data_IF_450544874545
#
_entry.id   IF_450544874545
#
_cell.length_a   1.000
_cell.length_b   1.000
_cell.length_c   1.000
_cell.angle_alpha   90.00
_cell.angle_beta   90.00
_cell.angle_gamma   90.00
#
_symmetry.space_group_name_H-M   'P 1'
#
loop_
_entity.id
_entity.type
_entity.pdbx_description
1 polymer ?
#
# COMPACT_ATOMS: atom_id res chain seq x y z
N UNK A 1 11.57 5.05 34.35
CA UNK A 1 10.55 5.72 33.49
C UNK A 1 10.30 4.62 32.39
N UNK A 2 9.00 4.48 32.02
CA UNK A 2 8.73 4.08 30.77
C UNK A 2 7.71 4.36 29.79
N UNK A 3 7.89 5.33 28.60
CA UNK A 3 7.48 5.85 27.61
C UNK A 3 6.65 4.68 26.79
N UNK A 4 5.76 4.59 26.78
CA UNK A 4 5.05 3.46 26.19
C UNK A 4 4.89 4.40 24.49
N UNK A 5 5.19 4.58 23.60
CA UNK A 5 4.58 5.16 22.15
C UNK A 5 3.98 3.87 21.28
N UNK A 6 3.09 4.61 20.84
CA UNK A 6 2.10 3.37 20.56
C UNK A 6 0.72 4.84 20.05
N UNK A 7 0.00 5.23 18.56
CA UNK A 7 0.02 4.11 17.91
C UNK A 7 0.50 4.74 16.28
N UNK A 8 -0.09 5.80 15.78
CA UNK A 8 -0.22 6.60 14.46
C UNK A 8 0.86 6.33 13.82
N UNK A 9 2.16 5.85 13.64
CA UNK A 9 3.30 6.07 13.31
C UNK A 9 3.74 4.51 12.68
N UNK A 10 3.13 4.26 12.11
CA UNK A 10 3.29 2.13 12.35
C UNK A 10 4.05 2.01 10.25
N UNK A 11 3.88 3.00 9.25
CA UNK A 11 4.32 2.55 8.42
C UNK A 11 6.04 2.49 8.36
N UNK A 12 6.65 2.61 9.46
CA UNK A 12 7.65 3.45 9.90
C UNK A 12 9.10 2.58 10.31
N UNK A 13 9.02 1.55 11.14
CA UNK A 13 9.78 0.73 12.07
C UNK A 13 10.49 -0.73 11.74
N UNK A 14 10.05 -1.54 10.29
CA UNK A 14 10.52 -2.57 10.02
C UNK A 14 10.97 -3.18 8.72
N UNK A 15 11.80 -1.83 7.89
CA UNK A 15 12.23 -1.98 6.70
C UNK A 15 14.11 -1.64 6.63
N UNK A 16 14.46 -1.35 7.97
CA UNK A 16 16.41 -1.58 7.58
C UNK A 16 17.01 -3.01 7.38
N UNK A 17 17.83 -2.79 6.68
CA UNK A 17 18.64 -3.87 6.17
C UNK A 17 18.23 -4.48 4.15
N UNK A 18 17.96 -3.94 3.67
CA UNK A 18 17.99 -4.35 2.28
C UNK A 18 18.81 -3.46 1.70
N UNK A 19 20.32 -3.74 1.82
CA UNK A 19 20.99 -2.98 0.58
C UNK A 19 21.82 -3.72 -0.71
N UNK A 20 21.22 -3.01 -1.88
CA UNK A 20 21.45 -3.54 -2.98
C UNK A 20 22.66 -5.01 -3.19
N UNK A 21 22.39 -5.86 -4.19
CA UNK A 21 23.48 -5.94 -4.75
C UNK A 21 22.48 -7.35 -6.37
N UNK A 22 23.27 -6.27 -7.28
CA UNK A 22 22.63 -6.81 -8.63
C UNK A 22 23.81 -7.65 -9.35
N UNK A 23 23.71 -8.96 -9.47
CA UNK A 23 24.59 -9.62 -10.27
C UNK A 23 23.77 -10.40 -10.98
N UNK A 24 24.96 -10.70 -11.87
CA UNK A 24 24.16 -11.86 -13.57
C UNK A 24 23.41 -13.04 -13.22
N UNK A 25 22.84 -13.32 -14.17
CA UNK A 25 22.17 -14.70 -14.53
C UNK A 25 23.35 -15.83 -15.47
N UNK A 26 23.56 -16.54 -15.58
CA UNK A 26 24.27 -17.82 -15.98
C UNK A 26 23.25 -18.54 -16.32
N UNK A 27 23.01 -19.43 -17.39
CA UNK A 27 21.80 -20.09 -17.81
C UNK A 27 22.67 -21.20 -18.20
N UNK A 28 22.39 -22.39 -17.38
CA UNK A 28 22.95 -23.59 -17.72
C UNK A 28 21.59 -24.67 -18.18
N UNK A 29 21.39 -25.36 -19.34
CA UNK A 29 20.65 -25.92 -19.74
C UNK A 29 21.02 -27.34 -19.57
N UNK A 30 20.27 -28.17 -19.36
CA UNK A 30 20.43 -29.38 -19.44
C UNK A 30 19.41 -30.66 -19.96
N UNK A 31 18.89 -30.85 -20.94
CA UNK A 31 18.55 -31.98 -21.61
C UNK A 31 18.59 -33.19 -21.48
N UNK A 32 17.25 -33.70 -21.23
CA UNK A 32 17.08 -35.48 -21.16
C UNK A 32 15.48 -35.97 -22.03
N UNK A 33 16.08 -36.90 -22.64
CA UNK A 33 14.46 -37.89 -23.49
C UNK A 33 14.57 -39.36 -22.93
N UNK A 34 13.77 -40.38 -22.70
CA UNK A 34 12.18 -40.28 -23.27
C UNK A 34 11.39 -41.32 -22.70
N UNK A 35 10.11 -41.25 -22.45
CA UNK A 35 9.24 -42.26 -23.06
C UNK A 35 7.61 -42.13 -22.95
N UNK A 36 7.19 -42.34 -24.07
CA UNK A 36 6.10 -42.85 -24.50
C UNK A 36 5.13 -43.48 -24.04
N UNK A 37 3.69 -43.45 -23.34
CA UNK A 37 2.82 -44.42 -22.58
C UNK A 37 1.24 -43.52 -23.13
N UNK A 38 0.95 -44.35 -24.31
CA UNK A 38 -0.10 -43.73 -24.27
C UNK A 38 -1.19 -44.49 -23.87
N UNK A 39 -2.26 -44.28 -22.54
CA UNK A 39 -3.16 -44.46 -22.38
C UNK A 39 -3.98 -43.49 -22.12
N UNK A 40 -5.34 -43.97 -23.15
CA UNK A 40 -6.36 -43.09 -22.96
C UNK A 40 -7.56 -43.14 -22.32
N UNK A 41 -7.89 -42.24 -21.35
CA UNK A 41 -9.41 -41.92 -20.68
C UNK A 41 -9.44 -40.60 -20.59
N UNK A 42 -10.88 -40.14 -20.16
CA UNK A 42 -11.42 -38.84 -19.90
C UNK A 42 -10.88 -37.60 -19.96
N UNK A 43 -10.91 -36.84 -20.66
CA UNK A 43 -10.89 -35.49 -21.17
C UNK A 43 -11.28 -34.50 -19.65
N UNK A 44 -9.47 -33.97 -19.34
CA UNK A 44 -9.77 -33.29 -18.32
C UNK A 44 -10.40 -31.92 -18.70
N UNK A 45 -11.36 -31.84 -17.57
CA UNK A 45 -12.52 -30.45 -17.85
C UNK A 45 -11.17 -29.26 -17.47
N UNK A 46 -11.21 -28.53 -18.47
CA UNK A 46 -10.40 -27.13 -18.53
C UNK A 46 -10.28 -25.98 -17.65
N UNK A 47 -10.09 -26.41 -16.26
CA UNK A 47 -10.25 -25.55 -15.42
C UNK A 47 -9.03 -25.72 -13.94
N UNK A 48 -8.37 -26.88 -14.36
CA UNK A 48 -6.72 -26.97 -13.92
C UNK A 48 -5.41 -26.17 -14.82
N UNK A 49 -4.05 -25.40 -14.09
CA UNK A 49 -3.48 -25.17 -14.53
C UNK A 49 -3.19 -24.27 -15.54
N UNK A 50 -4.10 -23.00 -15.37
CA UNK A 50 -3.36 -21.59 -15.54
C UNK A 50 -2.73 -21.37 -14.39
N UNK A 51 -2.10 -21.25 -14.37
CA UNK A 51 -0.35 -21.36 -13.16
C UNK A 51 -1.25 -19.68 -12.45
N UNK A 52 -1.63 -20.56 -11.32
CA UNK A 52 -2.06 -18.65 -10.55
C UNK A 52 -0.62 -18.38 -10.46
N UNK A 53 -0.73 -16.92 -10.99
CA UNK A 53 0.56 -15.74 -11.28
C UNK A 53 0.19 -14.74 -9.75
N UNK A 54 -0.89 -14.46 -9.04
CA UNK A 54 -1.11 -13.65 -7.73
C UNK A 54 -0.51 -15.20 -6.77
N UNK A 55 -0.96 -16.50 -6.44
CA UNK A 55 -0.19 -16.85 -5.74
C UNK A 55 1.03 -17.31 -6.27
N UNK A 56 1.61 -17.50 -6.69
CA UNK A 56 2.94 -17.40 -7.22
C UNK A 56 3.75 -16.14 -6.62
N UNK A 57 3.21 -14.80 -6.86
CA UNK A 57 4.17 -13.90 -6.18
C UNK A 57 3.93 -13.72 -4.99
N UNK A 58 2.84 -14.22 -4.37
CA UNK A 58 2.79 -14.21 -2.93
C UNK A 58 3.92 -15.31 -1.90
N UNK A 59 3.67 -16.42 -2.92
CA UNK A 59 5.05 -17.60 -2.59
C UNK A 59 6.29 -16.92 -2.64
N UNK A 60 6.59 -16.29 -3.74
CA UNK A 60 8.04 -15.28 -3.55
C UNK A 60 8.63 -14.33 -2.92
N UNK A 61 7.48 -13.95 -2.76
CA UNK A 61 7.67 -12.26 -1.63
C UNK A 61 7.70 -13.31 -0.36
N UNK A 62 6.63 -14.24 -0.03
CA UNK A 62 7.34 -15.54 1.39
C UNK A 62 8.48 -15.62 1.52
N UNK A 63 8.93 -16.61 0.95
CA UNK A 63 10.28 -16.59 0.36
C UNK A 63 11.03 -15.34 0.68
N UNK A 64 10.93 -14.17 0.12
CA UNK A 64 12.01 -13.39 -0.37
C UNK A 64 12.13 -13.04 1.50
N UNK A 65 11.07 -12.37 2.30
CA UNK A 65 10.39 -12.12 3.32
C UNK A 65 11.20 -12.93 4.44
N UNK A 66 11.31 -14.42 3.93
CA UNK A 66 12.29 -15.22 5.05
C UNK A 66 13.33 -15.55 5.40
N UNK A 67 14.30 -15.70 4.03
CA UNK A 67 15.23 -15.39 3.36
C UNK A 67 15.76 -13.60 4.54
N UNK A 68 15.26 -12.58 4.47
CA UNK A 68 15.40 -11.65 4.77
C UNK A 68 15.68 -11.17 6.05
N UNK A 69 14.69 -12.49 6.83
CA UNK A 69 14.39 -12.28 8.21
C UNK A 69 15.99 -13.32 8.70
N UNK A 70 15.73 -14.30 8.10
CA UNK A 70 17.64 -15.35 8.34
C UNK A 70 18.77 -14.13 8.54
N UNK A 71 18.73 -13.32 7.69
CA UNK A 71 19.70 -12.74 7.01
C UNK A 71 19.97 -11.68 8.52
N UNK A 72 18.75 -11.12 9.01
CA UNK A 72 18.73 -9.95 9.95
C UNK A 72 18.68 -10.75 11.03
N UNK A 73 18.61 -12.00 11.49
CA UNK A 73 18.90 -12.76 12.53
C UNK A 73 20.31 -13.04 12.71
N UNK A 74 20.89 -13.22 11.27
CA UNK A 74 22.36 -13.79 11.30
C UNK A 74 23.43 -12.55 11.86
N UNK A 75 23.06 -11.07 11.16
CA UNK A 75 23.86 -10.01 11.49
C UNK A 75 23.73 -9.84 13.16
N UNK A 76 22.27 -9.89 13.79
CA UNK A 76 21.88 -9.96 15.29
C UNK A 76 22.99 -10.90 15.87
N UNK A 77 23.18 -12.11 15.80
CA UNK A 77 23.96 -12.75 16.61
C UNK A 77 24.85 -12.16 16.26
N UNK A 78 25.56 -11.68 14.85
CA UNK A 78 27.40 -11.56 15.32
C UNK A 78 27.51 -9.58 16.09
N UNK A 79 26.21 -9.00 16.14
CA UNK A 79 26.40 -8.15 16.76
C UNK A 79 26.32 -8.55 18.52
N UNK A 80 25.25 -9.40 19.21
CA UNK A 80 25.59 -10.07 20.32
C UNK A 80 26.88 -10.61 20.90
N UNK A 81 27.40 -11.60 19.83
CA UNK A 81 28.68 -11.69 20.25
C UNK A 81 30.08 -11.01 20.69
N UNK A 82 29.81 -9.47 20.24
CA UNK A 82 30.68 -8.67 20.35
C UNK A 82 30.02 -8.00 22.18
N UNK A 83 29.12 -7.84 22.83
CA UNK A 83 29.00 -7.85 23.67
C UNK A 83 30.08 -8.37 25.26
N UNK A 84 30.43 -7.84 25.62
CA UNK A 84 31.70 -8.41 26.54
C UNK A 84 31.17 -8.96 27.98
N UNK A 85 29.87 -8.62 28.47
CA UNK A 85 29.33 -9.07 29.66
C UNK A 85 28.52 -10.34 28.97
N UNK A 86 28.33 -11.38 29.86
CA UNK A 86 28.12 -12.98 29.45
C UNK A 86 26.66 -12.91 29.61
N UNK A 87 25.84 -12.48 30.70
CA UNK A 87 24.51 -12.27 30.60
C UNK A 87 23.77 -11.40 29.82
N UNK A 88 24.57 -10.10 29.31
CA UNK A 88 23.57 -9.49 28.56
C UNK A 88 24.18 -10.09 27.16
N UNK A 89 25.14 -10.75 26.95
CA UNK A 89 25.25 -11.12 25.40
C UNK A 89 23.93 -12.33 25.42
N UNK A 90 24.15 -13.14 26.53
CA UNK A 90 22.73 -14.71 26.18
C UNK A 90 21.66 -13.93 26.58
N UNK A 91 20.73 -12.76 26.86
CA UNK A 91 19.76 -11.81 26.52
C UNK A 91 20.17 -11.56 24.83
N UNK A 92 20.73 -11.16 24.68
CA UNK A 92 20.97 -10.52 23.50
C UNK A 92 20.72 -11.95 22.24
N UNK A 93 21.06 -13.15 22.33
CA UNK A 93 20.70 -14.17 21.53
C UNK A 93 19.28 -14.20 21.94
N UNK A 94 18.95 -14.52 23.19
CA UNK A 94 17.48 -14.93 23.17
C UNK A 94 16.66 -13.99 22.35
N UNK A 95 16.83 -12.74 22.52
CA UNK A 95 16.12 -11.30 21.93
C UNK A 95 16.22 -11.76 20.35
N UNK A 96 17.56 -11.74 20.08
CA UNK A 96 17.21 -11.89 18.24
C UNK A 96 16.40 -13.32 17.93
N UNK A 97 16.51 -14.20 18.83
CA UNK A 97 15.71 -15.24 18.47
C UNK A 97 14.26 -15.43 18.38
N UNK A 98 13.93 -14.53 19.03
CA UNK A 98 12.44 -14.00 19.39
C UNK A 98 12.13 -12.98 18.41
N UNK A 99 12.73 -12.37 17.89
CA UNK A 99 12.96 -11.41 16.75
C UNK A 99 12.71 -12.46 15.33
N UNK A 100 13.61 -13.38 15.30
CA UNK A 100 13.45 -14.47 14.19
C UNK A 100 11.95 -15.02 13.62
N UNK A 101 11.44 -15.21 15.05
CA UNK A 101 10.37 -15.93 15.38
C UNK A 101 9.22 -15.10 15.08
N UNK A 102 9.08 -13.85 15.27
CA UNK A 102 8.47 -12.95 15.00
C UNK A 102 8.50 -12.50 13.25
N UNK A 103 9.27 -12.49 13.06
CA UNK A 103 9.69 -11.79 11.62
C UNK A 103 9.03 -12.97 10.58
N UNK A 104 9.56 -13.90 10.90
CA UNK A 104 8.88 -15.75 10.39
C UNK A 104 7.42 -15.42 10.35
N UNK A 105 6.98 -15.17 11.57
CA UNK A 105 5.07 -15.35 11.65
C UNK A 105 4.31 -14.05 10.70
N UNK A 106 5.18 -12.61 10.61
CA UNK A 106 4.72 -11.72 10.07
C UNK A 106 4.95 -12.45 8.60
N UNK A 107 5.78 -12.74 8.00
CA UNK A 107 6.14 -13.21 6.68
C UNK A 107 4.54 -14.31 6.72
N UNK A 108 4.41 -14.91 7.20
CA UNK A 108 3.49 -15.94 6.89
C UNK A 108 2.07 -15.24 6.63
N UNK A 109 1.93 -14.39 8.08
CA UNK A 109 0.65 -13.75 8.00
C UNK A 109 -0.09 -12.67 6.73
N UNK A 110 1.77 -12.37 6.06
CA UNK A 110 1.50 -11.15 5.10
C UNK A 110 1.57 -11.74 4.07
N UNK A 111 2.10 -13.42 3.65
CA UNK A 111 1.57 -13.88 2.88
C UNK A 111 -0.57 -14.81 2.77
N UNK A 112 -0.89 -15.19 3.52
CA UNK A 112 -2.11 -15.13 3.82
C UNK A 112 -2.62 -13.70 3.93
N UNK A 113 -2.56 -12.92 3.63
CA UNK A 113 -3.11 -11.80 3.40
C UNK A 113 -3.37 -11.73 1.60
N UNK A 114 -1.97 -11.93 1.18
CA UNK A 114 -1.88 -11.83 -0.29
C UNK A 114 -2.73 -13.24 -1.15
N UNK A 115 -2.89 -14.29 -0.12
CA UNK A 115 -3.58 -14.89 -0.72
C UNK A 115 -5.14 -14.86 -0.35
N UNK A 116 -5.66 -14.31 0.37
CA UNK A 116 -7.00 -14.04 0.92
C UNK A 116 -7.38 -13.13 -0.64
N UNK A 117 -6.22 -12.14 -0.88
CA UNK A 117 -6.33 -11.04 -2.08
C UNK A 117 -6.73 -11.73 -3.33
N UNK A 118 -5.99 -12.92 -3.77
CA UNK A 118 -6.30 -13.67 -4.62
C UNK A 118 -7.34 -14.22 -4.62
N UNK A 119 -7.18 -14.70 -3.72
CA UNK A 119 -9.34 -15.27 -3.37
C UNK A 119 -10.60 -14.16 -4.07
N UNK A 120 -10.10 -12.89 -3.69
CA UNK A 120 -11.15 -11.93 -4.07
C UNK A 120 -10.69 -11.54 -5.23
N UNK A 121 -9.70 -11.27 -6.00
CA UNK A 121 -9.28 -10.49 -7.45
C UNK A 121 -9.30 -11.60 -8.70
N UNK A 122 -8.88 -12.56 -7.89
CA UNK A 122 -8.68 -13.44 -8.91
C UNK A 122 -7.15 -14.16 -8.69
N UNK A 123 -6.49 -15.58 -9.41
CA UNK A 123 -5.51 -15.53 -9.53
C UNK A 123 -4.71 -15.36 -11.01
N UNK A 124 -4.84 -14.41 -11.58
CA UNK A 124 -4.41 -13.68 -12.74
C UNK A 124 -3.08 -12.52 -12.60
N UNK A 125 -2.42 -12.21 -13.39
CA UNK A 125 -1.40 -11.54 -13.26
C UNK A 125 -1.81 -10.09 -12.75
N UNK A 126 -1.39 -9.46 -11.95
CA UNK A 126 -2.15 -7.86 -12.37
C UNK A 126 -1.44 -7.30 -12.60
N UNK A 127 -1.72 -7.19 -14.03
CA UNK A 127 -1.26 -5.91 -14.80
C UNK A 127 -2.18 -4.75 -16.16
N UNK A 128 -2.63 -4.01 -15.52
CA UNK A 128 -3.72 -3.27 -16.02
C UNK A 128 -3.03 -2.56 -17.74
N UNK A 129 -4.17 -3.20 -18.54
CA UNK A 129 -3.94 -2.26 -19.52
C UNK A 129 -3.68 -0.67 -19.52
N UNK A 130 -3.13 0.10 -19.75
CA UNK A 130 -2.56 1.76 -19.64
C UNK A 130 -2.94 1.73 -21.31
N UNK A 131 -3.59 2.46 -21.61
CA UNK A 131 -3.41 3.12 -23.44
C UNK A 131 -4.08 4.56 -22.62
N UNK A 132 -3.06 5.87 -23.15
CA UNK A 132 -2.80 7.11 -22.84
C UNK A 132 -4.51 7.56 -23.52
N UNK A 133 -5.21 6.72 -24.90
CA UNK A 133 -6.62 7.54 -25.38
C UNK A 133 -7.61 7.17 -24.65
N UNK A 134 -7.30 6.54 -23.45
CA UNK A 134 -8.45 6.21 -22.81
C UNK A 134 -8.55 7.33 -20.93
N UNK A 135 -7.57 8.35 -21.28
CA UNK A 135 -7.11 8.97 -20.48
C UNK A 135 -7.77 10.73 -20.41
N UNK A 136 -8.09 11.42 -19.69
CA UNK A 136 -7.82 12.44 -19.85
C UNK A 136 -9.61 13.84 -20.01
N UNK A 137 -9.19 14.81 -19.33
CA UNK A 137 -10.30 15.99 -19.05
C UNK A 137 -10.09 16.27 -17.35
N UNK A 138 -10.80 16.88 -16.46
CA UNK A 138 -10.81 16.59 -15.37
C UNK A 138 -11.17 15.96 -14.68
N UNK A 139 -10.49 15.34 -13.29
CA UNK A 139 -10.96 14.65 -12.64
C UNK A 139 -12.43 14.66 -12.25
N UNK A 140 -13.52 14.69 -12.40
CA UNK A 140 -14.81 15.28 -12.00
C UNK A 140 -15.48 13.94 -11.53
N UNK A 141 -14.81 12.79 -11.19
CA UNK A 141 -15.75 11.53 -10.43
C UNK A 141 -16.40 11.79 -9.08
N UNK A 142 -17.57 11.29 -9.03
CA UNK A 142 -18.77 12.08 -8.21
C UNK A 142 -17.95 11.41 -6.57
N UNK A 143 -17.32 10.70 -6.44
CA UNK A 143 -16.93 10.50 -5.28
C UNK A 143 -15.02 10.82 -4.95
N UNK A 144 -14.37 11.00 -5.77
CA UNK A 144 -12.89 11.94 -5.99
C UNK A 144 -12.82 12.81 -6.73
N UNK A 145 -13.41 14.00 -6.97
CA UNK A 145 -13.04 14.72 -7.52
C UNK A 145 -11.80 15.64 -7.33
N UNK A 146 -11.05 15.90 -7.92
CA UNK A 146 -9.68 16.72 -8.09
C UNK A 146 -9.83 18.34 -8.58
N UNK A 147 -10.54 19.39 -8.11
CA UNK A 147 -10.53 20.90 -8.64
C UNK A 147 -9.63 21.48 -8.08
N UNK A 148 -8.65 21.47 -9.07
CA UNK A 148 -7.32 22.67 -9.26
C UNK A 148 -7.53 23.88 -8.23
N UNK A 149 -6.76 23.81 -6.95
CA UNK A 149 -6.70 25.17 -6.06
C UNK A 149 -7.11 24.60 -4.84
N UNK A 150 -8.14 23.29 -5.26
CA UNK A 150 -8.80 22.94 -3.48
C UNK A 150 -7.79 22.12 -2.84
N UNK A 151 -7.89 22.78 -1.41
CA UNK A 151 -7.74 22.41 -0.38
C UNK A 151 -8.59 21.39 0.72
N UNK A 152 -8.18 20.37 1.05
CA UNK A 152 -9.13 19.72 2.18
C UNK A 152 -8.06 19.27 3.05
N UNK A 153 -8.65 20.22 4.51
CA UNK A 153 -7.54 19.54 5.70
C UNK A 153 -8.52 18.76 7.05
N UNK A 154 -7.98 18.03 7.25
CA UNK A 154 -7.81 17.01 7.84
C UNK A 154 -7.30 17.10 9.50
N UNK A 155 -7.92 16.84 10.38
CA UNK A 155 -7.55 16.76 12.02
C UNK A 155 -7.76 15.42 12.45
N UNK A 156 -6.90 14.71 13.37
CA UNK A 156 -7.10 14.02 14.49
C UNK A 156 -6.41 14.20 15.44
N UNK A 157 -7.39 13.82 16.74
CA UNK A 157 -6.62 13.86 18.09
C UNK A 157 -6.17 12.33 18.35
N UNK A 158 -5.07 12.14 17.94
CA UNK A 158 -4.36 10.58 18.47
C UNK A 158 -3.54 10.78 19.77
N UNK A 159 -3.22 9.63 20.17
CA UNK A 159 -2.48 9.37 21.39
C UNK A 159 -1.18 10.46 21.51
N UNK A 160 -0.23 9.81 20.29
CA UNK A 160 0.92 10.80 19.79
C UNK A 160 0.69 12.23 19.52
N UNK A 161 -0.56 12.63 19.78
CA UNK A 161 -0.93 14.61 19.56
C UNK A 161 -1.98 14.50 18.53
N UNK A 162 -2.01 15.93 18.15
CA UNK A 162 -3.10 16.47 17.31
C UNK A 162 -2.32 16.40 15.77
N UNK A 163 -2.54 15.50 14.82
CA UNK A 163 -2.55 15.33 13.24
C UNK A 163 -3.14 15.80 12.28
N UNK A 164 -2.42 16.45 11.90
CA UNK A 164 -3.26 17.77 10.85
C UNK A 164 -2.79 16.84 9.46
N UNK A 165 -3.49 16.98 8.76
CA UNK A 165 -3.31 16.68 6.97
C UNK A 165 -3.95 17.71 6.12
N UNK A 166 -3.19 18.14 5.36
CA UNK A 166 -3.22 18.99 4.60
C UNK A 166 -3.12 18.49 2.78
N UNK A 167 -4.75 18.25 2.19
CA UNK A 167 -4.49 17.67 1.29
C UNK A 167 -4.81 18.60 -0.61
N UNK A 168 -4.19 19.39 -1.11
CA UNK A 168 -4.58 19.78 -2.26
C UNK A 168 -4.19 19.24 -3.63
N UNK A 169 -5.17 19.66 -4.11
CA UNK A 169 -5.75 19.56 -6.13
C UNK A 169 -4.62 20.47 -6.57
N UNK A 170 -3.23 20.33 -7.28
CA UNK A 170 -2.52 21.00 -7.84
C UNK A 170 -2.68 21.51 -9.20
N UNK A 171 -2.53 22.81 -9.48
CA UNK A 171 -2.26 23.02 -10.58
C UNK A 171 -0.91 22.00 -12.17
N UNK A 172 -0.48 21.38 -11.26
CA UNK A 172 0.69 20.90 -11.91
C UNK A 172 0.22 19.14 -12.25
N UNK A 173 1.13 19.24 -13.25
CA UNK A 173 0.91 17.85 -13.69
C UNK A 173 2.39 16.86 -14.61
N UNK A 174 1.86 15.42 -14.49
CA UNK A 174 3.08 14.88 -14.68
C UNK A 174 2.97 13.81 -15.67
N UNK A 175 3.66 13.45 -16.79
CA UNK A 175 3.30 12.10 -17.67
C UNK A 175 4.07 10.76 -16.79
N UNK A 176 3.37 9.93 -17.18
CA UNK A 176 3.29 8.71 -16.67
C UNK A 176 2.76 7.91 -17.47
N UNK A 177 4.07 6.37 -18.04
CA UNK A 177 3.39 5.89 -18.83
C UNK A 177 2.25 6.68 -20.37
N UNK A 178 2.63 7.61 -20.35
CA UNK A 178 1.74 8.80 -21.49
C UNK A 178 0.38 9.30 -21.05
N UNK A 179 0.46 8.74 -19.80
CA UNK A 179 -0.73 10.06 -19.36
C UNK A 179 -0.70 10.62 -18.90
N UNK A 180 -1.09 11.92 -18.49
CA UNK A 180 -1.28 13.09 -18.36
C UNK A 180 -1.68 12.84 -16.80
N UNK A 181 -0.91 12.79 -15.54
CA UNK A 181 -1.77 12.51 -14.48
C UNK A 181 -1.87 14.36 -13.61
N UNK A 182 -2.73 14.33 -12.89
CA UNK A 182 -2.82 15.47 -11.76
C UNK A 182 -1.97 15.42 -10.77
N UNK A 183 -0.96 16.51 -10.43
CA UNK A 183 -0.56 16.42 -9.15
C UNK A 183 -1.38 16.33 -7.92
N UNK A 184 -1.66 15.91 -6.67
CA UNK A 184 -2.00 16.33 -5.59
C UNK A 184 -0.44 16.24 -4.51
N UNK A 185 -0.49 17.40 -3.95
CA UNK A 185 0.31 17.51 -2.44
C UNK A 185 -0.30 16.77 -1.24
N UNK A 186 0.17 16.00 -0.54
CA UNK A 186 -0.32 15.66 0.74
C UNK A 186 0.67 16.08 1.83
N UNK A 187 0.44 16.89 3.17
CA UNK A 187 1.52 17.41 3.62
C UNK A 187 0.75 16.71 4.87
N UNK A 188 1.24 16.44 5.97
CA UNK A 188 1.08 15.79 7.35
C UNK A 188 1.83 16.17 8.19
N UNK A 189 1.18 16.83 9.14
CA UNK A 189 1.53 17.20 10.21
C UNK A 189 1.55 16.79 11.59
N UNK A 190 2.28 16.49 13.12
CA UNK A 190 2.07 15.77 14.11
C UNK A 190 2.25 17.11 14.98
N UNK A 191 1.65 17.61 15.99
CA UNK A 191 1.50 18.77 16.95
C UNK A 191 2.62 20.16 16.31
N UNK A 192 2.30 20.23 15.39
CA UNK A 192 2.75 21.51 13.91
C UNK A 192 4.10 21.30 13.75
N UNK A 193 4.77 20.37 13.97
CA UNK A 193 5.81 19.71 13.07
C UNK A 193 5.63 18.53 11.60
N UNK A 194 6.28 19.41 10.50
CA UNK A 194 5.69 18.41 9.21
C UNK A 194 6.94 17.32 9.15
N UNK A 195 5.93 15.93 9.14
CA UNK A 195 5.98 15.03 9.29
C UNK A 195 6.27 13.96 7.61
N UNK A 196 5.45 14.50 7.00
CA UNK A 196 5.41 13.99 5.94
C UNK A 196 4.90 14.76 4.57
N UNK A 197 5.36 14.66 3.36
CA UNK A 197 5.21 15.70 2.15
C UNK A 197 5.36 14.80 0.90
N UNK A 198 4.17 14.77 0.77
CA UNK A 198 4.01 13.68 -0.81
C UNK A 198 3.51 14.38 -1.67
N UNK A 199 3.89 13.70 -3.05
CA UNK A 199 3.48 14.47 -4.71
C UNK A 199 2.17 12.89 -4.61
N UNK A 200 1.31 13.41 -4.94
CA UNK A 200 0.47 11.67 -5.47
C UNK A 200 0.00 12.23 -6.78
N UNK A 201 0.25 10.87 -7.64
CA UNK A 201 -0.23 11.42 -8.85
C UNK A 201 -1.76 10.68 -9.59
N UNK A 202 -2.71 10.98 -9.87
CA UNK A 202 -4.04 10.97 -10.69
C UNK A 202 -4.25 10.88 -11.98
N UNK A 203 -5.01 10.05 -12.51
CA UNK A 203 -5.84 10.31 -13.54
C UNK A 203 -7.11 9.74 -13.75
N UNK A 204 -8.01 10.48 -14.49
CA UNK A 204 -9.28 9.57 -14.63
C UNK A 204 -9.29 9.18 -16.27
N UNK A 205 -10.13 7.85 -16.48
CA UNK A 205 -10.26 7.16 -17.75
C UNK A 205 -11.40 8.17 -18.20
N UNK A 206 -11.96 7.43 -19.53
CA UNK A 206 -13.39 7.70 -19.88
C UNK A 206 -14.32 6.99 -19.80
N UNK A 207 -13.88 6.36 -18.47
CA UNK A 207 -15.56 5.26 -18.17
C UNK A 207 -15.36 6.28 -16.74
N UNK A 208 -14.23 7.07 -16.40
CA UNK A 208 -15.26 7.87 -15.17
C UNK A 208 -14.05 7.53 -13.76
N UNK A 209 -13.30 6.29 -13.86
CA UNK A 209 -12.52 5.69 -12.77
C UNK A 209 -11.42 6.81 -12.53
N UNK A 210 -10.83 6.86 -11.32
CA UNK A 210 -9.79 7.64 -10.86
C UNK A 210 -8.41 6.27 -10.76
N UNK A 211 -7.75 6.43 -11.44
CA UNK A 211 -6.60 5.60 -11.55
C UNK A 211 -5.34 6.19 -10.69
N UNK A 212 -4.44 5.91 -9.96
CA UNK A 212 -3.72 6.34 -9.18
C UNK A 212 -2.15 5.54 -9.79
N UNK A 213 -1.24 6.45 -10.09
CA UNK A 213 -0.22 6.53 -10.57
C UNK A 213 1.01 5.93 -10.05
N UNK A 214 1.10 6.88 -9.14
CA UNK A 214 2.51 6.61 -8.08
C UNK A 214 1.94 8.27 -6.80
N UNK A 215 3.52 7.86 -6.31
CA UNK A 215 3.92 8.83 -5.30
C UNK A 215 5.45 9.17 -5.39
N UNK A 216 5.51 10.52 -4.98
CA UNK A 216 6.68 10.57 -4.35
C UNK A 216 6.33 11.01 -2.68
N UNK A 217 7.25 10.35 -2.03
CA UNK A 217 6.84 10.64 -0.57
C UNK A 217 7.95 10.88 0.28
N UNK A 218 7.84 12.05 1.18
CA UNK A 218 9.20 12.28 1.66
C UNK A 218 8.73 11.90 3.55
N UNK A 219 9.32 11.04 4.08
CA UNK A 219 9.12 10.77 5.57
C UNK A 219 10.11 11.95 6.00
N UNK A 220 10.07 12.64 6.88
CA UNK A 220 10.51 14.11 7.90
C UNK A 220 10.86 13.88 9.00
N UNK A 221 11.97 14.18 9.76
CA UNK A 221 11.77 14.00 11.32
C UNK A 221 13.07 14.70 11.79
N UNK A 222 12.75 15.76 12.63
CA UNK A 222 13.32 16.56 13.08
C UNK A 222 13.68 18.21 11.38
N UNK A 223 12.81 18.34 10.58
CA UNK A 223 13.09 19.00 9.40
C UNK A 223 13.93 18.09 8.66
N UNK A 224 14.18 17.10 8.71
CA UNK A 224 14.76 16.25 7.45
C UNK A 224 14.48 15.20 6.84
N UNK A 225 14.71 14.48 5.72
CA UNK A 225 14.02 13.64 5.47
C UNK A 225 14.86 12.80 6.06
N UNK A 226 14.13 11.75 6.07
CA UNK A 226 14.72 10.65 6.52
C UNK A 226 14.72 9.08 5.86
N UNK A 227 13.40 9.36 5.28
CA UNK A 227 13.13 7.67 4.45
C UNK A 227 12.36 8.64 3.55
N UNK A 228 12.62 7.96 2.21
CA UNK A 228 11.29 7.85 0.92
C UNK A 228 10.86 6.63 0.74
N UNK A 229 10.24 5.54 1.67
CA UNK A 229 9.49 4.44 1.88
C UNK A 229 8.15 5.22 1.21
N UNK A 230 7.54 4.29 0.72
CA UNK A 230 6.19 4.86 -0.01
C UNK A 230 6.60 4.79 -1.33
N UNK A 231 7.47 5.81 -1.90
CA UNK A 231 7.06 6.36 -3.16
C UNK A 231 7.34 5.16 -4.35
N UNK A 232 6.68 5.41 -5.15
CA UNK A 232 6.09 4.65 -6.49
C UNK A 232 5.82 5.20 -7.85
N UNK A 233 6.37 4.93 -8.82
CA UNK A 233 5.92 5.38 -10.23
C UNK A 233 5.55 4.39 -11.18
N UNK A 234 4.44 4.71 -11.25
CA UNK A 234 3.98 3.41 -12.54
C UNK A 234 4.67 2.86 -13.45
N UNK A 235 4.70 1.48 -14.04
CA UNK A 235 6.25 1.41 -14.88
C UNK A 235 7.39 1.35 -14.13
N UNK A 236 7.47 2.09 -13.41
CA UNK A 236 9.41 0.91 -12.85
C UNK A 236 9.05 0.22 -12.14
N UNK A 237 10.36 -0.15 -12.06
CA UNK A 237 10.72 -1.42 -11.07
C UNK A 237 9.47 -2.73 -11.21
N UNK A 238 8.62 -2.47 -11.84
CA UNK A 238 7.72 -3.10 -11.73
C UNK A 238 6.06 -3.02 -11.41
N UNK A 239 6.26 -1.95 -11.17
CA UNK A 239 5.14 -1.18 -10.22
C UNK A 239 4.11 -0.63 -10.80
N UNK A 240 2.81 -0.96 -10.96
CA UNK A 240 1.92 -0.81 -11.25
C UNK A 240 0.50 0.23 -10.63
N UNK A 241 0.14 0.83 -11.76
CA UNK A 241 -1.20 1.41 -10.96
C UNK A 241 -2.44 0.74 -10.89
N UNK A 242 -3.26 1.38 -9.85
CA UNK A 242 -4.54 0.99 -9.20
C UNK A 242 -5.43 1.78 -9.62
N UNK A 243 -6.62 1.83 -8.99
CA UNK A 243 -7.95 2.56 -9.15
C UNK A 243 -7.71 2.78 -7.67
N UNK A 244 -8.14 4.14 -7.76
CA UNK A 244 -8.42 5.02 -6.11
C UNK A 244 -10.15 5.20 -5.62
N UNK A 245 -10.71 5.30 -6.97
CA UNK A 245 -12.16 5.60 -6.84
C UNK A 245 -12.76 5.09 -8.11
N UNK A 246 -13.64 4.09 -8.13
CA UNK A 246 -14.67 3.89 -9.15
C UNK A 246 -15.40 4.58 -9.40
N UNK A 247 -16.36 5.11 -10.84
CA UNK A 247 -17.34 5.86 -11.04
C UNK A 247 -18.26 5.54 -10.29
N UNK A 248 -18.68 4.02 -10.56
CA UNK A 248 -20.21 3.55 -10.08
C UNK A 248 -19.46 2.71 -8.76
N UNK A 249 -19.11 2.66 -7.58
CA UNK A 249 -19.16 1.90 -6.87
C UNK A 249 -20.49 0.95 -6.22
N UNK A 250 -20.09 -0.49 -6.09
CA UNK A 250 -21.26 -1.05 -5.57
C UNK A 250 -20.48 -2.32 -4.65
N UNK A 251 -21.57 -2.37 -3.50
CA UNK A 251 -20.77 -3.28 -2.12
C UNK A 251 -20.65 -4.56 -2.68
N UNK A 252 -19.31 -4.77 -2.20
CA UNK A 252 -18.28 -6.00 -2.86
C UNK A 252 -17.58 -6.06 -4.02
N UNK A 253 -17.61 -4.87 -4.35
CA UNK A 253 -16.53 -4.31 -5.32
C UNK A 253 -15.23 -4.27 -4.92
N UNK A 254 -14.15 -5.24 -5.33
CA UNK A 254 -12.77 -4.94 -5.13
C UNK A 254 -11.55 -4.39 -5.72
N UNK A 255 -10.42 -4.07 -5.51
CA UNK A 255 -9.95 -3.56 -6.66
C UNK A 255 -8.40 -3.34 -6.06
N UNK A 256 -7.40 -3.29 -6.61
CA UNK A 256 -6.11 -2.91 -5.90
C UNK A 256 -5.98 -1.28 -6.19
N UNK A 257 -5.18 -0.23 -5.11
CA UNK A 257 -4.82 0.95 -5.63
C UNK A 257 -3.35 1.07 -5.72
N UNK A 258 -3.14 -0.01 -5.81
CA UNK A 258 -1.31 0.26 -6.19
C UNK A 258 -0.87 -1.03 -6.05
N UNK A 259 -0.18 -1.45 -6.79
CA UNK A 259 0.71 -2.55 -6.40
C UNK A 259 2.34 -2.87 -7.37
N UNK A 260 3.31 -3.17 -5.72
CA UNK A 260 4.60 -2.73 -6.11
C UNK A 260 5.15 -4.11 -5.22
N UNK A 261 4.96 -5.21 -5.20
CA UNK A 261 5.32 -6.24 -4.47
C UNK A 261 6.33 -6.37 -3.30
N UNK A 262 5.98 -6.27 -2.13
CA UNK A 262 7.03 -5.82 -0.88
C UNK A 262 7.54 -4.58 -0.35
N UNK A 263 6.41 -3.65 -1.25
CA UNK A 263 6.84 -1.99 -0.77
C UNK A 263 5.56 -1.13 -0.72
N UNK A 264 4.60 -1.39 -1.30
CA UNK A 264 3.52 -0.98 -2.07
C UNK A 264 2.48 -2.09 -2.68
N UNK A 265 1.17 -2.34 -1.67
CA UNK A 265 0.46 -3.50 -1.85
C UNK A 265 -1.08 -3.08 -1.49
N UNK A 266 -1.48 -1.92 -1.58
CA UNK A 266 -3.01 -1.66 -0.99
C UNK A 266 -4.10 -2.07 -1.74
N UNK A 267 -4.95 -2.07 -0.74
CA UNK A 267 -6.32 -2.68 -1.60
C UNK A 267 -7.26 -2.42 -1.31
N UNK A 268 -8.54 -2.12 -2.11
CA UNK A 268 -9.87 -1.85 -1.51
C UNK A 268 -10.70 -2.40 -1.72
N UNK A 269 -11.89 -2.36 -0.80
CA UNK A 269 -13.52 -3.45 -0.66
C UNK A 269 -14.37 -2.13 -0.59
N UNK A 270 -15.38 -2.10 -1.54
CA UNK A 270 -16.63 -1.14 -1.46
C UNK A 270 -17.41 -2.03 0.06
N UNK A 271 -17.57 -1.50 1.15
CA UNK A 271 -18.77 -1.77 1.88
C UNK A 271 -19.81 -1.62 2.47
N UNK A 272 -20.16 -0.43 1.72
CA UNK A 272 -20.99 0.56 1.97
C UNK A 272 -21.19 2.15 0.69
N UNK A 273 -22.86 1.94 0.36
CA UNK A 273 -22.49 3.01 -0.46
C UNK A 273 -23.58 4.26 -0.10
N UNK A 274 -24.37 4.27 1.01
CA UNK A 274 -25.36 5.08 1.83
C UNK A 274 -24.99 5.29 3.28
N UNK A 275 -23.85 5.67 3.81
CA UNK A 275 -23.67 6.26 4.80
C UNK A 275 -23.74 8.01 5.39
N UNK A 276 -24.74 7.82 6.05
CA UNK A 276 -24.37 9.27 6.92
C UNK A 276 -23.14 9.54 7.59
N UNK A 277 -22.30 10.62 7.48
CA UNK A 277 -20.88 10.77 7.98
C UNK A 277 -21.16 12.10 8.69
N UNK A 278 -20.68 12.25 10.00
CA UNK A 278 -20.75 13.81 10.59
C UNK A 278 -19.01 13.52 11.00
N UNK A 279 -18.52 14.91 10.76
CA UNK A 279 -17.45 15.64 10.93
C UNK A 279 -17.38 16.74 11.37
N UNK A 280 -16.31 17.39 11.67
CA UNK A 280 -16.39 18.49 11.88
C UNK A 280 -16.67 20.10 10.91
N UNK A 281 -16.30 19.50 9.98
CA UNK A 281 -16.59 20.49 8.41
C UNK A 281 -18.20 20.48 8.39
N UNK A 282 -19.21 19.15 8.46
CA UNK A 282 -20.27 19.11 7.91
C UNK A 282 -20.87 17.55 8.47
N UNK A 283 -22.15 17.61 7.59
CA UNK A 283 -22.58 15.94 8.02
C UNK A 283 -23.06 16.04 6.47
N UNK A 284 -22.75 14.49 5.99
CA UNK A 284 -22.87 14.58 4.21
C UNK A 284 -23.66 13.65 4.68
N UNK A 285 -24.64 13.25 3.97
CA UNK A 285 -25.41 11.96 3.43
C UNK A 285 -25.17 11.04 2.16
N UNK A 286 -25.35 9.63 1.74
CA UNK A 286 -24.89 9.11 0.49
C UNK A 286 -23.79 8.78 0.22
N UNK A 287 -22.63 8.73 1.61
CA UNK A 287 -21.31 8.58 1.49
C UNK A 287 -20.82 7.31 0.74
N UNK A 288 -19.86 6.96 0.31
CA UNK A 288 -19.36 5.47 0.02
C UNK A 288 -18.81 5.30 1.23
N UNK A 289 -18.30 3.97 1.80
CA UNK A 289 -17.23 3.61 2.82
C UNK A 289 -16.85 2.16 1.70
N UNK A 290 -15.12 2.62 1.52
CA UNK A 290 -14.01 1.89 1.57
C UNK A 290 -13.54 1.26 2.63
N UNK A 291 -13.15 -0.40 2.50
CA UNK A 291 -12.41 -0.50 3.52
C UNK A 291 -11.17 -0.94 2.79
N UNK A 292 -9.75 0.15 3.48
CA UNK A 292 -8.66 -0.11 2.69
C UNK A 292 -8.04 -1.51 3.30
N UNK A 293 -6.94 -2.07 3.10
CA UNK A 293 -6.55 -3.23 3.29
C UNK A 293 -4.61 -3.54 2.50
N UNK A 294 -3.58 -3.49 3.31
CA UNK A 294 -2.28 -3.81 3.06
C UNK A 294 -2.39 -5.13 3.11
N UNK A 295 -1.50 -5.73 2.05
CA UNK A 295 -1.15 -7.43 2.84
C UNK A 295 0.62 -6.92 3.36
N UNK A 296 1.10 -6.18 3.31
CA UNK A 296 2.35 -5.63 4.22
C UNK A 296 2.38 -5.61 5.86
N UNK A 297 0.65 -5.11 5.73
CA UNK A 297 0.72 -5.11 7.27
C UNK A 297 -0.67 -5.53 7.52
N UNK A 298 -0.81 -7.33 7.60
CA UNK A 298 -2.39 -7.30 7.49
C UNK A 298 -3.34 -7.26 9.03
N UNK A 299 -3.31 -6.53 9.85
CA UNK A 299 -3.70 -6.40 10.97
C UNK A 299 -4.23 -5.05 10.71
N UNK A 300 -3.45 -4.16 10.13
CA UNK A 300 -3.96 -2.69 9.50
C UNK A 300 -5.16 -2.82 8.77
N UNK A 301 -6.47 -2.04 8.90
CA UNK A 301 -7.63 -2.02 8.27
C UNK A 301 -7.90 -0.55 8.79
N UNK A 302 -8.29 0.07 7.38
CA UNK A 302 -8.74 1.49 7.43
C UNK A 302 -10.19 1.26 6.92
N UNK A 303 -11.01 2.19 7.18
CA UNK A 303 -12.12 2.71 7.01
C UNK A 303 -12.57 4.23 5.99
N UNK A 304 -12.63 4.57 5.04
CA UNK A 304 -12.73 5.54 4.44
C UNK A 304 -13.65 5.75 3.70
N UNK A 305 -14.10 7.17 4.37
CA UNK A 305 -15.39 7.56 3.60
C UNK A 305 -15.43 8.47 2.66
N UNK A 306 -15.82 8.62 1.37
CA UNK A 306 -15.86 9.56 0.40
C UNK A 306 -17.64 10.41 0.23
N UNK A 307 -17.76 11.36 0.45
CA UNK A 307 -19.22 12.03 0.09
C UNK A 307 -19.52 12.71 -1.21
N UNK A 308 -20.16 12.73 -1.70
CA UNK A 308 -20.59 13.36 -3.54
C UNK A 308 -20.08 14.61 -3.03
N UNK A 309 -19.37 14.93 -4.01
CA UNK A 309 -18.78 16.00 -4.80
C UNK A 309 -18.13 16.94 -4.17
N UNK A 310 -17.18 16.15 -3.50
CA UNK A 310 -15.98 16.25 -1.40
C UNK A 310 -14.94 15.98 -1.89
N UNK A 311 -15.36 14.52 -2.22
CA UNK A 311 -13.90 13.52 -2.09
C UNK A 311 -14.04 12.81 -0.55
N UNK A 312 -12.48 12.19 -0.09
CA UNK A 312 -12.89 11.71 1.34
C UNK A 312 -13.37 13.14 2.59
N UNK A 313 -13.85 12.14 3.13
CA UNK A 313 -14.26 13.37 4.42
C UNK A 313 -13.77 12.79 5.57
N UNK A 314 -13.89 11.31 5.91
CA UNK A 314 -13.10 10.61 6.76
C UNK A 314 -12.42 9.49 6.68
N UNK A 315 -11.38 9.08 7.56
CA UNK A 315 -10.81 8.19 7.55
C UNK A 315 -10.94 7.36 9.02
N UNK A 316 -11.20 6.63 9.45
CA UNK A 316 -11.37 5.04 10.51
C UNK A 316 -10.06 3.93 10.74
N UNK A 317 -9.00 4.15 11.91
CA UNK A 317 -8.01 3.41 11.72
C UNK A 317 -7.91 3.13 13.37
N UNK A 318 -8.33 1.67 13.74
CA UNK A 318 -8.66 1.51 15.14
C UNK A 318 -8.88 2.06 16.21
N UNK A 319 -10.24 3.24 15.83
CA UNK A 319 -10.70 4.03 16.68
C UNK A 319 -10.30 5.23 16.48
N UNK A 320 -8.87 5.39 15.91
CA UNK A 320 -8.37 7.11 15.78
C UNK A 320 -9.73 7.41 14.38
N UNK A 321 -10.12 8.58 14.07
CA UNK A 321 -10.57 9.17 13.18
C UNK A 321 -10.01 10.26 12.66
N UNK A 322 -9.74 10.79 11.46
CA UNK A 322 -9.12 11.66 10.63
C UNK A 322 -10.03 12.41 9.94
N UNK A 323 -10.68 13.51 10.11
CA UNK A 323 -12.01 14.03 10.06
C UNK A 323 -11.63 15.21 9.04
N UNK A 324 -12.58 15.43 8.35
CA UNK A 324 -12.68 16.87 7.39
C UNK A 324 -12.74 18.14 8.31
N UNK A 325 -11.94 19.26 8.20
CA UNK A 325 -12.39 19.73 9.22
C UNK A 325 -12.58 21.40 8.80
N UNK A 326 -11.83 21.52 7.42
CA UNK A 326 -11.76 22.82 6.54
C UNK A 326 -11.87 22.65 5.13
N UNK A 327 -12.34 23.03 4.13
CA UNK A 327 -12.25 22.88 2.85
C UNK A 327 -11.83 24.41 2.36
N UNK A 328 -10.43 24.70 1.59
CA UNK A 328 -9.98 26.18 1.44
C UNK A 328 -10.15 25.85 -0.78
N UNK A 329 -10.74 26.98 -1.66
CA UNK A 329 -10.10 27.27 -3.02
C UNK A 329 -9.33 28.31 -2.80
N UNK A 330 -9.00 28.48 -3.85
CA UNK A 330 -8.18 29.81 -4.41
C UNK A 330 -9.31 31.07 -5.08
#
# INVERSE_FOLDING_TARGET
MKTKFHASHRRHIWKKLAGFCVFNTISLTLVAWIADAELTEAGPNAKETQQDACSRTSLDALNSCRTSAQSAYSLSLGNCDNIPDPAQREQCHQDAQAALQVALQTCQDQFVARQQLCGLLGGGPYNPVIDPANFGGPIDNPYFPLIPGRTLIYEAHTVDGIKRNTVTATHETVQILGVTCVQVHDVVYLNGERIEDTLDWFAQDHQGNVWYFGENTLEISNGLVVSTEGTFTSGVNGAKPGIIMETHPAVGDAYRQEFVLGTGEDSEQVVGLDKTVRVPYGTFDHCVEIKETTALEPTVIVHDFYAPGIGPVMSLESGERLELVQIVNE
#
